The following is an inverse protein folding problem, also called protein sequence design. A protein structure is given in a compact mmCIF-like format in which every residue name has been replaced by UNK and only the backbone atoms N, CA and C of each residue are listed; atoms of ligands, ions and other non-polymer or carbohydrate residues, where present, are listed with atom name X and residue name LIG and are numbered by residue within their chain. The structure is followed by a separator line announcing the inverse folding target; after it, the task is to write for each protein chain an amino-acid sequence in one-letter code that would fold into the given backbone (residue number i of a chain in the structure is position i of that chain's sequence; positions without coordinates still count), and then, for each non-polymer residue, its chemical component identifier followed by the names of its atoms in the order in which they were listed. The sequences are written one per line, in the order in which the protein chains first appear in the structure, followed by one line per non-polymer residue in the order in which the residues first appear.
data_IF_365167377902
#
_entry.id   IF_365167377902
#
_cell.length_a   1.000
_cell.length_b   1.000
_cell.length_c   1.000
_cell.angle_alpha   90.00
_cell.angle_beta   90.00
_cell.angle_gamma   90.00
#
_symmetry.space_group_name_H-M   'P 1'
#
loop_
_entity.id
_entity.type
_entity.pdbx_description
1 polymer ?
#
# COMPACT_ATOMS: atom_id res chain seq x y z
N UNK A 1 19.50 -11.34 -17.90
CA UNK A 1 18.32 -10.66 -17.60
C UNK A 1 18.00 -10.41 -19.48
N UNK A 2 17.23 -10.90 -19.84
CA UNK A 2 16.54 -10.81 -21.07
C UNK A 2 15.63 -9.66 -21.25
N UNK A 3 16.48 -8.25 -22.08
CA UNK A 3 15.88 -7.64 -22.47
C UNK A 3 14.30 -7.35 -22.88
N UNK A 4 13.96 -8.35 -23.40
CA UNK A 4 12.45 -8.67 -23.49
C UNK A 4 11.69 -8.70 -22.50
N UNK A 5 12.08 -9.00 -21.04
CA UNK A 5 11.46 -9.53 -20.28
C UNK A 5 11.36 -8.31 -19.59
N UNK A 6 12.52 -7.62 -18.98
CA UNK A 6 12.47 -6.38 -18.93
C UNK A 6 11.41 -4.76 -19.02
N UNK A 7 11.48 -4.89 -20.99
CA UNK A 7 10.68 -4.31 -21.48
C UNK A 7 9.09 -4.10 -21.23
N UNK A 8 8.61 -5.27 -21.21
CA UNK A 8 7.42 -6.21 -20.55
C UNK A 8 6.71 -5.65 -19.32
N UNK A 9 7.93 -5.95 -18.29
CA UNK A 9 7.60 -5.02 -16.97
C UNK A 9 7.72 -4.02 -16.80
N UNK A 10 8.15 -2.68 -17.54
CA UNK A 10 8.32 -1.49 -17.41
C UNK A 10 6.78 -1.40 -18.60
N UNK A 11 6.41 -1.76 -19.43
CA UNK A 11 5.10 -1.41 -20.19
C UNK A 11 3.63 -1.99 -19.17
N UNK A 12 3.93 -2.80 -18.46
CA UNK A 12 2.83 -2.97 -17.40
C UNK A 12 2.83 -2.07 -15.97
N UNK A 13 4.42 -1.63 -15.84
CA UNK A 13 4.09 -0.86 -15.09
C UNK A 13 3.49 0.33 -15.36
N UNK A 14 3.65 1.16 -16.60
CA UNK A 14 3.16 2.11 -17.22
C UNK A 14 1.47 1.91 -17.54
N UNK A 15 1.00 0.97 -18.17
CA UNK A 15 0.00 0.63 -18.02
C UNK A 15 -0.89 0.45 -16.13
N UNK A 16 -0.32 -0.34 -15.34
CA UNK A 16 -0.90 0.29 -14.28
C UNK A 16 -1.01 1.13 -13.52
N UNK A 17 0.31 2.95 -13.63
CA UNK A 17 0.25 3.97 -12.88
C UNK A 17 -1.01 4.51 -14.11
N UNK A 18 -0.95 4.61 -15.05
CA UNK A 18 -2.63 5.28 -16.28
C UNK A 18 -3.59 5.07 -15.44
N UNK A 19 -3.73 3.25 -15.29
CA UNK A 19 -4.92 2.74 -14.59
C UNK A 19 -5.29 3.32 -13.14
N UNK A 20 -4.15 3.85 -12.12
CA UNK A 20 -4.57 4.25 -10.90
C UNK A 20 -4.38 5.82 -11.32
N UNK A 21 -4.11 6.49 -11.82
CA UNK A 21 -4.19 7.55 -12.23
C UNK A 21 -5.48 8.25 -13.08
N UNK A 22 -5.89 7.33 -13.73
CA UNK A 22 -7.26 7.28 -14.36
C UNK A 22 -8.49 7.10 -13.48
N UNK A 23 -8.09 6.37 -12.01
CA UNK A 23 -8.98 6.03 -11.21
C UNK A 23 -9.11 7.62 -9.61
N UNK A 24 -7.99 8.05 -9.91
CA UNK A 24 -7.50 8.58 -8.54
C UNK A 24 -7.32 9.93 -9.17
N UNK A 25 -7.22 10.47 -10.55
CA UNK A 25 -6.73 11.71 -10.81
C UNK A 25 -4.69 12.06 -10.05
N UNK A 26 -4.66 10.99 -9.38
CA UNK A 26 -2.98 11.28 -8.88
C UNK A 26 -2.36 10.16 -9.24
N UNK A 27 -1.09 10.37 -9.02
CA UNK A 27 0.28 9.22 -9.28
C UNK A 27 -0.32 8.76 -7.73
N UNK A 28 0.53 7.30 -7.86
CA UNK A 28 0.77 6.31 -6.87
C UNK A 28 1.51 6.78 -5.66
N UNK A 29 2.44 7.09 -5.79
CA UNK A 29 3.61 7.85 -5.20
C UNK A 29 3.36 8.99 -4.93
N UNK A 30 3.95 10.06 -4.01
CA UNK A 30 4.37 11.36 -3.99
C UNK A 30 5.77 11.44 -4.88
N UNK A 31 5.17 12.31 -5.63
CA UNK A 31 6.46 12.98 -6.27
C UNK A 31 7.77 13.49 -5.03
N UNK A 32 8.38 12.81 -5.26
CA UNK A 32 9.89 13.19 -4.79
C UNK A 32 10.51 14.25 -5.10
N UNK A 33 10.53 15.37 -4.08
CA UNK A 33 11.19 16.79 -4.81
C UNK A 33 12.46 16.12 -5.59
N UNK A 34 13.34 16.77 -6.56
CA UNK A 34 13.90 16.65 -7.14
C UNK A 34 15.57 16.77 -6.57
N UNK A 35 15.45 17.51 -5.33
CA UNK A 35 16.77 17.38 -4.18
C UNK A 35 16.73 16.09 -3.62
N UNK A 36 15.78 15.95 -3.45
CA UNK A 36 15.72 14.36 -2.29
C UNK A 36 15.80 12.80 -3.34
N UNK A 37 16.44 12.76 -4.28
CA UNK A 37 16.82 11.91 -5.42
C UNK A 37 18.02 11.38 -5.62
N UNK A 38 19.14 12.12 -4.39
CA UNK A 38 20.16 11.96 -4.64
C UNK A 38 20.31 10.81 -3.11
N UNK A 39 19.09 10.98 -2.51
CA UNK A 39 19.63 10.34 -1.22
C UNK A 39 18.22 9.13 -0.89
N UNK A 40 17.31 9.21 -2.23
CA UNK A 40 16.46 8.24 -2.52
C UNK A 40 16.79 6.85 -2.45
N UNK A 41 18.19 6.55 -2.61
CA UNK A 41 18.61 4.83 -2.51
C UNK A 41 17.47 3.76 -1.84
N UNK A 42 17.39 4.37 -0.05
CA UNK A 42 16.37 3.69 0.89
C UNK A 42 14.98 4.62 0.88
N UNK A 43 14.67 4.94 0.05
CA UNK A 43 13.28 5.32 0.52
C UNK A 43 12.05 4.69 0.03
N UNK A 44 11.66 4.48 0.95
CA UNK A 44 10.29 3.48 0.79
C UNK A 44 9.46 4.34 0.12
N UNK A 45 9.34 3.81 -1.18
CA UNK A 45 8.38 4.35 -2.49
C UNK A 45 7.07 3.83 -1.50
N UNK A 46 6.65 5.14 -0.64
CA UNK A 46 5.15 4.77 0.03
C UNK A 46 3.99 4.96 -0.80
N UNK A 47 3.30 4.11 -1.49
CA UNK A 47 2.58 3.36 -2.36
C UNK A 47 1.22 4.40 -1.25
N UNK A 48 0.88 5.03 -2.57
CA UNK A 48 -1.07 5.85 -2.23
C UNK A 48 -1.69 4.81 -2.00
N UNK A 49 -3.21 4.56 -1.21
CA UNK A 49 -4.06 3.88 -1.42
C UNK A 49 -5.02 4.41 -2.40
N UNK A 50 -5.81 3.78 -3.19
CA UNK A 50 -6.67 4.46 -3.84
C UNK A 50 -8.29 4.66 -2.95
N UNK A 51 -8.25 4.00 -2.36
CA UNK A 51 -9.30 4.15 -0.91
C UNK A 51 -9.22 5.59 -0.08
N UNK A 52 -7.83 5.87 -0.30
CA UNK A 52 -7.80 7.52 0.50
C UNK A 52 -8.50 8.44 -0.34
N UNK A 53 -8.86 8.31 -1.32
CA UNK A 53 -9.23 8.89 -2.76
C UNK A 53 -10.42 8.93 -2.73
N UNK A 54 -11.14 7.43 -2.54
CA UNK A 54 -12.79 7.01 -2.89
C UNK A 54 -12.52 5.80 -1.97
N UNK A 55 -13.02 5.47 -0.53
CA UNK A 55 -13.30 4.85 0.35
C UNK A 55 -14.05 3.43 -0.40
N UNK A 56 -15.08 4.23 -1.35
CA UNK A 56 -16.00 2.80 -2.04
C UNK A 56 -15.08 1.83 -2.82
N UNK A 57 -13.78 2.20 -3.36
CA UNK A 57 -13.38 1.34 -4.01
C UNK A 57 -13.23 -0.13 -3.20
N UNK A 58 -13.45 -1.30 -4.23
CA UNK A 58 -12.96 -2.53 -3.55
C UNK A 58 -11.16 -2.45 -2.78
N UNK A 59 -11.02 -3.02 -1.73
CA UNK A 59 -9.74 -3.24 -1.09
C UNK A 59 -8.97 -4.02 -2.25
N UNK A 60 -9.88 -4.94 -2.43
CA UNK A 60 -8.74 -6.00 -3.71
C UNK A 60 -8.52 -5.20 -4.96
N UNK A 61 -8.90 -4.43 -5.69
CA UNK A 61 -8.12 -3.07 -6.62
C UNK A 61 -6.99 -2.69 -6.29
N UNK A 62 -7.06 -2.56 -4.98
CA UNK A 62 -5.87 -1.37 -4.25
C UNK A 62 -5.33 -2.07 -3.92
N UNK A 63 -5.03 -3.41 -3.83
CA UNK A 63 -3.73 -4.19 -3.58
C UNK A 63 -3.34 -5.03 -4.96
N UNK A 64 -4.21 -4.86 -5.82
CA UNK A 64 -3.67 -5.36 -7.74
C UNK A 64 -3.15 -3.86 -8.08
N UNK A 65 -3.42 -3.01 -8.17
CA UNK A 65 -2.78 -1.60 -8.36
C UNK A 65 -1.46 -1.03 -7.35
N UNK A 66 -1.34 -1.97 -6.34
CA UNK A 66 -0.01 -1.90 -5.05
C UNK A 66 0.89 -2.65 -5.37
N UNK A 67 0.57 -3.55 -6.13
CA UNK A 67 1.23 -4.79 -6.67
C UNK A 67 1.91 -4.17 -7.79
N UNK A 68 0.87 -4.01 -8.98
CA UNK A 68 1.49 -3.49 -9.92
C UNK A 68 2.44 -2.37 -10.02
N UNK A 69 1.78 -1.62 -9.53
CA UNK A 69 2.85 -0.19 -9.55
C UNK A 69 4.20 -0.19 -8.42
N UNK A 70 4.57 -1.68 -8.06
CA UNK A 70 5.70 -1.45 -7.15
C UNK A 70 6.82 -0.96 -7.50
N UNK A 71 8.05 -0.22 -7.07
CA UNK A 71 8.94 -0.11 -7.90
C UNK A 71 9.67 -0.65 -7.77
N UNK A 72 10.09 -2.34 -7.18
CA UNK A 72 10.74 -3.15 -7.84
C UNK A 72 9.63 -4.25 -8.94
N UNK A 73 10.59 -4.56 -10.19
CA UNK A 73 10.22 -5.35 -11.05
C UNK A 73 9.89 -6.38 -10.64
N UNK A 74 10.45 -7.24 -9.91
CA UNK A 74 10.30 -8.24 -9.57
C UNK A 74 9.54 -8.72 -8.58
N UNK A 75 8.94 -7.75 -7.92
CA UNK A 75 7.37 -7.78 -7.24
C UNK A 75 6.57 -7.91 -7.89
N UNK A 76 6.26 -7.37 -8.79
CA UNK A 76 5.31 -6.69 -9.95
C UNK A 76 4.65 -8.29 -10.48
N UNK A 77 3.84 -8.11 -11.29
CA UNK A 77 2.98 -9.06 -11.76
C UNK A 77 4.23 -9.39 -13.25
N UNK A 78 4.34 -10.97 -13.64
CA UNK A 78 5.31 -11.09 -14.18
C UNK A 78 4.57 -10.91 -16.13
N UNK A 79 3.07 -11.28 -16.05
CA UNK A 79 2.48 -10.93 -17.69
C UNK A 79 1.38 -10.10 -17.27
N UNK A 80 0.88 -9.13 -18.17
CA UNK A 80 0.12 -8.41 -18.07
C UNK A 80 -1.04 -8.91 -18.31
N UNK A 81 -1.09 -10.39 -18.90
CA UNK A 81 -2.52 -10.99 -18.33
C UNK A 81 -3.28 -11.55 -16.94
N UNK A 82 -2.08 -11.92 -16.37
CA UNK A 82 -2.40 -11.75 -15.10
C UNK A 82 -2.79 -10.47 -14.00
N UNK A 83 -2.28 -9.34 -14.91
CA UNK A 83 -2.18 -8.16 -13.52
C UNK A 83 -3.97 -7.89 -14.41
N UNK A 84 -4.25 -8.12 -15.80
CA UNK A 84 -6.11 -7.64 -16.29
C UNK A 84 -6.69 -8.57 -15.15
N UNK A 85 -6.19 -9.92 -15.40
CA UNK A 85 -7.49 -10.84 -14.06
C UNK A 85 -7.51 -10.45 -13.26
N UNK A 86 -6.87 -10.12 -12.21
CA UNK A 86 -6.75 -9.50 -10.80
C UNK A 86 -7.41 -8.06 -10.99
N UNK A 87 -7.40 -6.74 -11.87
CA UNK A 87 -8.23 -5.61 -12.05
C UNK A 87 -9.38 -6.01 -12.23
N UNK A 88 -9.60 -7.20 -13.54
CA UNK A 88 -11.24 -6.99 -13.28
C UNK A 88 -11.97 -7.90 -12.70
N UNK A 89 -11.30 -9.01 -12.20
CA UNK A 89 -12.03 -10.11 -11.25
C UNK A 89 -11.41 -10.10 -9.56
N UNK A 90 -11.90 -10.25 -8.28
CA UNK A 90 -11.63 -10.22 -7.51
C UNK A 90 -10.56 -11.44 -6.85
N UNK A 91 -8.92 -11.24 -6.62
CA UNK A 91 -8.55 -12.55 -6.30
C UNK A 91 -8.25 -12.76 -4.64
N UNK A 92 -9.07 -14.31 -4.68
CA UNK A 92 -8.71 -14.50 -3.06
C UNK A 92 -7.81 -14.87 -2.93
N UNK A 93 -6.77 -15.03 -3.52
CA UNK A 93 -5.10 -15.43 -2.97
C UNK A 93 -4.46 -14.47 -2.70
N UNK A 94 -4.77 -12.56 -3.44
CA UNK A 94 -4.02 -11.42 -2.66
C UNK A 94 -4.92 -11.10 -1.56
N UNK A 95 -6.09 -11.54 -1.42
CA UNK A 95 -6.57 -11.18 0.03
C UNK A 95 -6.54 -11.90 0.95
N UNK A 96 -6.42 -13.22 0.92
CA UNK A 96 -5.46 -13.77 1.97
C UNK A 96 -4.12 -13.78 2.03
N UNK A 97 -3.38 -13.07 1.43
CA UNK A 97 -2.07 -12.59 1.99
C UNK A 97 -1.93 -11.53 2.42
N UNK A 98 -2.86 -10.69 2.31
CA UNK A 98 -2.99 -8.91 3.10
C UNK A 98 -3.43 -9.76 4.56
N UNK A 99 -5.05 -10.17 4.82
CA UNK A 99 -5.42 -10.80 6.15
C UNK A 99 -4.20 -11.17 6.61
N UNK A 100 -3.25 -12.25 6.18
CA UNK A 100 -1.88 -12.69 7.59
C UNK A 100 -1.02 -11.73 7.72
N UNK A 101 -0.93 -10.05 6.85
CA UNK A 101 0.12 -9.28 6.99
C UNK A 101 -0.22 -8.57 8.73
N UNK A 102 0.97 -8.47 9.19
CA UNK A 102 0.88 -8.09 10.44
C UNK A 102 -0.24 -7.05 10.61
N UNK A 103 -1.22 -6.72 11.50
CA UNK A 103 -2.27 -5.50 11.67
C UNK A 103 -0.94 -4.15 11.41
N UNK A 104 0.31 -4.31 12.23
CA UNK A 104 0.97 -3.06 11.80
C UNK A 104 1.64 -2.03 10.58
N UNK A 105 1.70 -3.60 9.72
CA UNK A 105 1.92 -3.22 8.35
C UNK A 105 0.58 -2.74 7.33
N UNK A 106 -0.66 -3.40 7.92
CA UNK A 106 -1.40 -3.22 7.01
C UNK A 106 -2.30 -2.26 7.57
N UNK A 107 -2.74 -1.33 9.02
CA UNK A 107 -2.68 -0.20 9.33
C UNK A 107 -2.10 0.39 10.59
N UNK A 108 -1.16 1.03 10.20
CA UNK A 108 -0.36 1.42 11.09
C UNK A 108 -1.09 2.61 12.04
N UNK A 109 -1.87 3.12 11.46
CA UNK A 109 -2.28 4.88 12.32
C UNK A 109 -3.53 4.02 12.90
N UNK A 110 -4.31 3.24 12.52
CA UNK A 110 -5.38 2.32 13.47
C UNK A 110 -4.64 1.35 14.96
N UNK A 111 -3.61 1.00 15.08
CA UNK A 111 -2.47 0.09 15.69
C UNK A 111 -1.81 1.34 16.60
N UNK A 112 -1.63 2.61 16.43
CA UNK A 112 -0.94 3.69 16.99
C UNK A 112 -2.05 4.12 18.20
N UNK A 113 -3.01 4.59 17.31
CA UNK A 113 -4.20 4.78 18.00
C UNK A 113 -4.69 3.78 18.90
N UNK A 114 -4.80 2.75 18.93
CA UNK A 114 -5.38 1.31 19.75
C UNK A 114 -4.17 1.55 20.81
N UNK A 115 -3.29 1.13 20.73
CA UNK A 115 -2.19 1.34 21.85
C UNK A 115 -2.43 2.61 22.89
N UNK A 116 -2.21 4.26 22.26
CA UNK A 116 -2.34 5.14 22.74
C UNK A 116 -3.70 5.20 23.47
N UNK A 117 -5.11 4.89 23.51
CA UNK A 117 -5.95 4.70 23.83
C UNK A 117 -5.78 3.35 25.38
N UNK A 118 -5.38 2.53 24.65
CA UNK A 118 -5.09 1.64 25.94
C UNK A 118 -3.67 2.17 27.22
N UNK A 119 -2.82 2.81 26.69
CA UNK A 119 -1.78 3.51 27.38
C UNK A 119 -2.70 4.59 28.43
N UNK A 120 -4.04 5.61 27.57
CA UNK A 120 -4.52 6.44 28.36
C UNK A 120 -5.57 5.55 29.46
N UNK A 121 -5.60 5.03 29.52
CA UNK A 121 -6.53 3.85 30.27
C UNK A 121 -6.14 3.19 31.22
N UNK A 122 -5.06 2.90 31.10
CA UNK A 122 -3.67 2.25 32.16
C UNK A 122 -3.55 3.70 32.83
N UNK A 123 -3.12 4.79 32.28
CA UNK A 123 -2.87 6.00 33.05
C UNK A 123 -3.70 6.52 34.21
N UNK A 124 -5.01 6.60 33.30
CA UNK A 124 -6.16 6.87 34.54
C UNK A 124 -6.61 5.66 35.23
N UNK A 125 -6.36 4.07 35.34
CA UNK A 125 -6.61 3.86 36.82
C UNK A 125 -6.02 3.47 37.43
N UNK A 126 -4.52 3.95 37.30
CA UNK A 126 -3.34 4.62 38.33
C UNK A 126 -3.71 5.57 39.27
N UNK A 127 -4.09 6.44 38.45
CA UNK A 127 -4.51 8.06 39.15
C UNK A 127 -5.88 7.73 39.80
N UNK A 128 -6.40 7.14 39.49
CA UNK A 128 -7.83 6.45 40.56
C UNK A 128 -7.23 5.47 41.67
N UNK A 129 -6.68 5.01 41.56
CA UNK A 129 -5.80 4.43 42.47
C UNK A 129 -5.13 5.35 43.68
N UNK A 130 -4.42 6.23 43.44
CA UNK A 130 -3.72 6.87 44.32
C UNK A 130 -4.46 7.88 44.75
N UNK A 131 -5.61 8.11 43.81
CA UNK A 131 -6.79 9.11 44.85
C UNK A 131 -7.52 8.35 45.99
N UNK A 132 -7.84 6.84 45.77
CA UNK A 132 -8.20 6.03 47.19
C UNK A 132 -6.98 5.47 48.02
N UNK A 133 -6.02 5.87 47.92
CA UNK A 133 -5.00 5.42 48.68
C UNK A 133 -4.71 6.59 49.60
#
# INVERSE_FOLDING_TARGET
LDASVATTQSDLFSVAVISYEMLTGKLPYKTIDTQSLANARHQEWNYRSILETNPRFPEWLDLTLKKACHPNPKSRYLVLSEFVADFTTPNAKLQKELAQQPLLQRNPIFFWKCLALLLGIVSISELLLLIQS
#
